data_IF_286679887507
#
_entry.id   IF_286679887507
#
_cell.length_a   1.000
_cell.length_b   1.000
_cell.length_c   1.000
_cell.angle_alpha   90.00
_cell.angle_beta   90.00
_cell.angle_gamma   90.00
#
_symmetry.space_group_name_H-M   'P 1'
#
loop_
_entity.id
_entity.type
_entity.pdbx_description
1 polymer ?
#
# COMPACT_ATOMS: atom_id res chain seq x y z
N UNK A 1 37.20 -17.28 6.57
CA UNK A 1 37.44 -15.94 5.83
C UNK A 1 36.82 -14.95 5.33
N UNK A 2 36.81 -14.07 6.07
CA UNK A 2 36.57 -12.64 6.42
C UNK A 2 35.99 -11.85 5.33
N UNK A 3 35.03 -11.95 4.90
CA UNK A 3 34.21 -11.51 3.48
C UNK A 3 34.30 -9.76 4.14
N UNK A 4 35.68 -9.09 3.65
CA UNK A 4 35.81 -7.82 3.58
C UNK A 4 34.91 -6.96 3.22
N UNK A 5 34.15 -6.24 4.05
CA UNK A 5 33.15 -5.26 4.30
C UNK A 5 33.99 -4.48 4.67
N UNK A 6 34.57 -3.36 4.21
CA UNK A 6 35.12 -2.28 4.75
C UNK A 6 34.08 -1.64 5.78
N UNK A 7 34.26 -1.66 6.70
CA UNK A 7 33.35 -0.35 7.82
C UNK A 7 33.22 1.06 7.49
N UNK A 8 33.89 1.47 5.99
CA UNK A 8 33.47 2.28 5.75
C UNK A 8 32.21 2.54 5.10
N UNK A 9 31.42 2.11 4.62
CA UNK A 9 30.29 2.23 4.03
C UNK A 9 28.58 2.16 4.77
N UNK A 10 29.26 1.51 6.23
CA UNK A 10 27.99 1.46 6.56
C UNK A 10 27.15 3.07 7.34
N UNK A 11 26.17 2.95 6.42
CA UNK A 11 25.39 4.34 7.35
C UNK A 11 24.46 4.36 8.31
N UNK A 12 24.06 5.00 9.07
CA UNK A 12 23.10 5.32 10.11
C UNK A 12 22.11 6.13 9.58
N UNK A 13 20.65 6.14 9.32
CA UNK A 13 19.44 6.71 9.22
C UNK A 13 18.57 6.36 10.22
N UNK A 14 18.25 7.97 11.43
CA UNK A 14 17.33 7.75 12.13
C UNK A 14 15.76 7.93 11.69
N UNK A 15 15.38 7.35 11.86
CA UNK A 15 13.30 7.14 11.26
C UNK A 15 12.80 7.63 12.30
N UNK A 16 11.92 8.61 11.91
CA UNK A 16 10.15 8.96 12.86
C UNK A 16 9.26 8.51 11.71
N UNK A 17 8.08 8.44 12.44
CA UNK A 17 6.80 8.13 12.01
C UNK A 17 6.26 9.54 12.13
N UNK A 18 6.01 10.80 10.92
CA UNK A 18 5.64 11.73 11.76
C UNK A 18 4.16 11.94 12.45
N UNK A 19 4.08 12.62 12.87
CA UNK A 19 2.83 13.13 13.39
C UNK A 19 2.09 13.93 12.80
N UNK A 20 1.33 13.28 11.40
CA UNK A 20 0.70 14.83 10.85
C UNK A 20 -0.66 14.84 11.45
N UNK A 21 -0.90 15.97 11.46
CA UNK A 21 -2.89 16.61 12.10
C UNK A 21 -3.56 16.30 10.86
N UNK A 22 -3.21 15.93 10.16
CA UNK A 22 -4.58 14.80 9.50
C UNK A 22 -4.12 13.60 9.23
N UNK A 23 -3.34 12.82 9.79
CA UNK A 23 -3.25 11.43 10.11
C UNK A 23 -3.23 11.71 11.71
N UNK A 24 -4.89 11.47 12.36
CA UNK A 24 -4.73 10.95 13.03
C UNK A 24 -4.72 9.52 13.20
N UNK A 25 -3.88 8.77 13.67
CA UNK A 25 -3.69 7.49 13.38
C UNK A 25 -3.29 6.70 14.33
N UNK A 26 -4.39 6.17 14.84
CA UNK A 26 -4.50 5.14 15.55
C UNK A 26 -5.38 3.98 15.35
N UNK A 27 -4.89 2.66 15.21
CA UNK A 27 -6.11 1.77 15.40
C UNK A 27 -6.39 1.13 16.85
N UNK A 28 -6.96 2.52 17.43
CA UNK A 28 -7.53 2.16 18.50
C UNK A 28 -8.93 2.59 18.55
N UNK A 29 -10.08 2.14 18.59
CA UNK A 29 -11.04 2.54 18.34
C UNK A 29 -11.35 3.64 16.59
N UNK A 30 -10.53 3.70 16.07
CA UNK A 30 -10.61 4.91 15.24
C UNK A 30 -9.12 5.34 14.62
N UNK A 31 -7.89 5.13 14.96
CA UNK A 31 -6.58 5.71 14.46
C UNK A 31 -5.58 4.54 14.17
N UNK A 32 -5.16 4.70 13.10
CA UNK A 32 -3.76 4.17 12.29
C UNK A 32 -2.77 4.75 13.07
N UNK A 33 -1.85 4.23 14.50
CA UNK A 33 -0.58 4.54 14.79
C UNK A 33 0.28 3.51 14.07
N UNK A 34 1.07 3.63 13.18
CA UNK A 34 1.88 2.69 12.42
C UNK A 34 3.32 3.37 13.40
N UNK A 35 4.15 2.24 13.75
CA UNK A 35 5.28 2.31 14.19
C UNK A 35 6.14 1.01 13.60
N UNK A 36 7.72 1.15 13.67
CA UNK A 36 8.31 0.22 13.34
C UNK A 36 8.29 -0.88 14.32
N UNK A 37 8.94 -2.13 12.94
CA UNK A 37 8.94 -3.11 13.97
C UNK A 37 10.33 -3.73 13.59
N UNK A 38 10.99 -4.71 14.63
CA UNK A 38 12.42 -5.09 14.07
C UNK A 38 12.47 -5.66 12.78
N UNK A 39 12.96 -5.85 12.27
CA UNK A 39 13.39 -6.07 10.61
C UNK A 39 12.09 -5.36 9.76
N UNK A 40 11.90 -4.14 9.65
CA UNK A 40 11.47 -3.50 9.06
C UNK A 40 12.35 -2.79 8.09
N UNK A 41 12.68 -2.96 6.70
CA UNK A 41 13.22 -2.56 5.44
C UNK A 41 12.63 -1.16 4.60
N UNK A 42 13.98 -0.26 4.93
CA UNK A 42 13.60 1.51 3.93
C UNK A 42 14.22 1.33 2.54
N UNK A 43 13.76 1.66 1.94
CA UNK A 43 15.02 2.23 0.74
C UNK A 43 15.14 3.48 1.29
N UNK A 44 16.51 4.19 0.76
CA UNK A 44 17.37 5.25 1.05
C UNK A 44 17.96 5.25 -0.18
N UNK A 45 17.45 6.56 -0.98
CA UNK A 45 18.45 7.20 -2.34
C UNK A 45 19.07 8.81 -1.84
N UNK A 46 20.18 8.36 -2.34
CA UNK A 46 21.17 10.04 -2.09
C UNK A 46 20.68 10.65 -3.35
N UNK A 47 20.00 11.59 -3.11
CA UNK A 47 20.04 11.81 -4.97
C UNK A 47 19.04 11.01 -5.58
N UNK A 48 19.35 11.62 -7.55
CA UNK A 48 19.07 10.17 -8.23
C UNK A 48 19.99 9.46 -8.18
N UNK A 49 19.85 8.31 -7.09
CA UNK A 49 20.84 6.98 -7.01
C UNK A 49 19.54 5.56 -6.90
N UNK A 50 20.74 4.66 -7.22
CA UNK A 50 20.11 3.52 -6.39
C UNK A 50 19.71 3.60 -4.89
N UNK A 51 18.70 3.00 -5.08
CA UNK A 51 18.13 2.96 -3.44
C UNK A 51 19.03 1.85 -2.95
N UNK A 52 19.67 1.83 -1.72
CA UNK A 52 20.22 1.11 -0.85
C UNK A 52 19.16 1.01 0.09
N UNK A 53 19.40 -0.63 1.10
CA UNK A 53 18.20 -1.12 1.94
C UNK A 53 18.95 -1.16 3.19
N UNK A 54 18.19 -0.26 3.74
CA UNK A 54 18.27 -0.21 5.06
C UNK A 54 17.15 -0.86 6.09
N UNK A 55 18.15 -1.77 7.18
CA UNK A 55 17.11 -2.18 8.13
C UNK A 55 17.04 -2.02 9.03
N UNK A 56 16.20 -1.71 10.44
CA UNK A 56 15.94 -1.61 11.80
C UNK A 56 15.76 -2.95 12.57
N UNK A 57 16.62 -2.78 13.79
CA UNK A 57 16.33 -4.26 14.52
C UNK A 57 15.62 -3.37 15.59
N UNK A 58 14.86 -2.16 15.91
CA UNK A 58 14.11 -1.25 16.85
C UNK A 58 12.59 -1.41 16.47
N UNK A 59 12.14 -1.53 17.59
CA UNK A 59 10.46 -0.71 17.66
C UNK A 59 10.49 -0.04 18.23
N UNK A 60 9.59 0.70 17.92
CA UNK A 60 8.61 1.95 18.37
C UNK A 60 8.41 2.95 17.00
N UNK A 61 8.08 4.06 17.76
CA UNK A 61 7.60 5.56 16.90
C UNK A 61 9.10 6.27 16.08
N UNK A 62 10.28 5.94 16.73
CA UNK A 62 11.80 6.29 16.13
C UNK A 62 12.34 4.78 16.54
N UNK A 63 12.86 4.63 15.12
CA UNK A 63 13.77 3.72 14.60
C UNK A 63 15.03 3.89 14.12
N UNK A 64 16.20 3.30 14.37
CA UNK A 64 17.46 3.41 14.02
C UNK A 64 17.49 2.24 12.78
N UNK A 65 17.87 2.50 11.63
CA UNK A 65 18.11 2.01 10.57
C UNK A 65 19.51 1.48 9.97
N UNK A 66 20.02 0.11 9.51
CA UNK A 66 21.31 0.36 9.26
C UNK A 66 20.95 -0.24 7.86
N UNK A 67 22.06 0.47 7.31
CA UNK A 67 22.30 -0.43 5.60
C UNK A 67 24.01 0.35 4.81
N UNK A 68 24.06 -0.24 3.84
CA UNK A 68 25.46 0.23 3.37
C UNK A 68 25.30 0.97 2.57
N UNK A 69 25.51 1.65 2.10
CA UNK A 69 25.78 2.68 0.64
C UNK A 69 27.10 2.71 -0.23
N UNK A 70 27.08 2.39 -1.28
CA UNK A 70 27.91 2.12 -2.23
C UNK A 70 28.44 3.38 -2.69
N UNK A 71 29.89 3.72 -2.53
CA UNK A 71 30.81 5.33 -2.59
C UNK A 71 30.01 5.95 -3.48
N UNK A 72 29.13 6.93 -2.78
CA UNK A 72 29.05 8.42 -3.16
C UNK A 72 30.46 8.43 -3.94
N UNK A 73 30.98 8.96 -4.94
CA UNK A 73 31.66 9.18 -5.83
C UNK A 73 31.20 10.81 -5.81
N UNK A 74 31.92 11.61 -5.02
CA UNK A 74 31.43 13.05 -4.67
C UNK A 74 31.60 13.64 -3.27
N UNK A 75 33.04 13.44 -2.68
CA UNK A 75 33.54 14.34 -1.98
C UNK A 75 32.74 14.62 -0.15
N UNK A 76 33.32 14.74 0.78
CA UNK A 76 34.22 14.94 1.88
C UNK A 76 32.48 15.21 2.68
N UNK A 77 32.27 15.41 4.14
CA UNK A 77 31.39 16.20 4.74
C UNK A 77 30.47 16.96 4.37
N UNK A 78 29.15 16.56 4.41
CA UNK A 78 27.88 17.00 4.07
C UNK A 78 27.44 16.81 2.60
N UNK A 79 25.86 16.63 2.72
CA UNK A 79 25.27 16.61 1.36
C UNK A 79 24.89 18.12 0.73
N UNK A 80 25.45 18.42 -0.05
CA UNK A 80 25.48 19.47 -0.79
C UNK A 80 23.87 19.66 -0.83
N UNK A 81 23.69 21.46 -0.32
CA UNK A 81 22.35 22.07 -0.32
C UNK A 81 20.91 21.28 -1.27
N UNK A 82 21.50 21.05 -2.47
CA UNK A 82 20.52 20.38 -3.60
C UNK A 82 20.17 18.77 -3.62
N UNK A 83 21.34 18.62 -2.50
CA UNK A 83 21.12 16.77 -2.71
C UNK A 83 20.44 16.14 -1.11
N UNK A 84 19.04 16.11 -1.82
CA UNK A 84 17.40 15.86 -0.58
C UNK A 84 18.16 13.97 -0.32
N UNK A 85 18.41 13.84 0.55
CA UNK A 85 17.64 12.22 1.10
C UNK A 85 16.25 11.69 1.18
N UNK A 86 16.15 10.36 -0.10
CA UNK A 86 14.50 10.27 0.20
C UNK A 86 14.54 8.69 0.72
N UNK A 87 13.61 8.54 1.33
CA UNK A 87 13.33 7.37 2.03
C UNK A 87 11.64 6.99 1.44
N UNK A 88 11.43 5.49 1.21
CA UNK A 88 11.11 4.88 1.27
C UNK A 88 10.36 3.56 1.82
N UNK A 89 9.59 3.36 2.17
CA UNK A 89 8.88 2.05 3.39
C UNK A 89 7.70 1.68 2.83
N UNK A 90 7.60 0.57 2.31
CA UNK A 90 8.56 -0.76 2.51
C UNK A 90 9.19 -0.37 1.66
N UNK A 91 10.81 -0.91 1.79
CA UNK A 91 11.84 -1.15 1.26
C UNK A 91 10.82 -2.20 -0.16
N UNK A 92 11.49 -1.90 -1.21
CA UNK A 92 11.25 -2.81 -2.36
C UNK A 92 12.39 -2.43 -3.85
N UNK A 93 12.98 -3.56 -4.40
CA UNK A 93 13.86 -3.52 -5.20
C UNK A 93 13.35 -2.15 -6.61
N UNK A 94 12.32 -2.97 -6.59
CA UNK A 94 11.66 -1.86 -7.65
C UNK A 94 11.46 -0.06 -7.59
N UNK A 95 11.32 -0.37 -6.55
CA UNK A 95 11.15 1.68 -6.26
C UNK A 95 12.27 2.45 -6.78
N UNK A 96 12.12 3.73 -7.21
CA UNK A 96 12.79 4.41 -7.74
C UNK A 96 13.29 5.87 -7.33
N UNK A 97 14.34 6.77 -7.36
CA UNK A 97 14.41 8.06 -7.39
C UNK A 97 14.93 8.94 -8.41
N UNK A 98 14.54 10.05 -8.56
CA UNK A 98 14.97 10.94 -10.02
C UNK A 98 16.13 11.89 -9.37
N UNK A 99 16.14 12.02 -7.98
CA UNK A 99 16.35 13.18 -7.33
C UNK A 99 14.78 14.22 -6.66
N UNK A 100 14.08 14.48 -7.73
CA UNK A 100 12.97 15.20 -7.49
C UNK A 100 12.00 14.61 -6.76
N UNK A 101 11.73 13.34 -7.19
CA UNK A 101 10.60 12.57 -7.10
C UNK A 101 10.46 10.97 -6.72
N UNK A 102 10.35 10.10 -6.21
CA UNK A 102 10.02 8.61 -5.98
C UNK A 102 8.63 7.96 -7.18
N UNK A 103 9.03 6.86 -7.41
CA UNK A 103 8.01 5.68 -7.97
C UNK A 103 8.06 4.64 -7.29
N UNK A 104 7.09 4.32 -6.98
CA UNK A 104 6.42 3.30 -5.74
C UNK A 104 5.61 2.07 -6.69
N UNK A 105 5.38 1.05 -6.12
CA UNK A 105 4.16 0.56 -6.93
C UNK A 105 3.25 -0.11 -5.65
N UNK A 106 2.20 -0.24 -5.83
CA UNK A 106 1.07 -0.37 -4.27
C UNK A 106 0.34 -1.83 -5.34
N UNK A 107 0.50 -2.79 -4.59
CA UNK A 107 -0.62 -4.11 -5.37
C UNK A 107 -1.66 -3.85 -5.18
N UNK A 108 -2.84 -4.34 -6.59
CA UNK A 108 -4.01 -4.78 -6.73
C UNK A 108 -4.67 -5.70 -6.30
N UNK A 109 -3.86 -6.83 -5.75
CA UNK A 109 -3.91 -7.81 -4.74
C UNK A 109 -3.45 -7.81 -3.36
N UNK A 110 -4.37 -7.72 -2.27
CA UNK A 110 -3.58 -7.33 -0.92
C UNK A 110 -4.10 -8.69 -0.13
N UNK A 111 -3.00 -8.75 0.54
CA UNK A 111 -3.49 -10.26 1.42
C UNK A 111 -4.22 -9.06 3.09
N UNK A 112 -5.12 -10.07 3.36
CA UNK A 112 -5.82 -9.63 4.33
C UNK A 112 -4.94 -9.69 5.63
N UNK A 113 -4.90 -8.59 7.00
CA UNK A 113 -4.80 -8.94 8.22
C UNK A 113 -5.93 -8.68 9.27
N UNK A 114 -6.24 -9.16 10.05
CA UNK A 114 -7.09 -8.56 11.05
C UNK A 114 -7.11 -7.78 11.73
N UNK A 115 -7.70 -6.29 12.02
CA UNK A 115 -7.91 -5.38 12.76
C UNK A 115 -6.69 -4.51 12.29
N UNK A 116 -6.20 -4.57 10.87
CA UNK A 116 -4.82 -4.09 10.15
C UNK A 116 -4.96 -3.72 8.94
N UNK A 117 -3.74 -3.93 8.35
CA UNK A 117 -3.31 -4.19 7.18
C UNK A 117 -2.32 -5.38 6.83
N UNK A 118 -2.17 -5.69 6.07
CA UNK A 118 -0.63 -6.31 5.56
C UNK A 118 0.73 -5.95 5.90
N UNK A 119 1.62 -6.29 6.57
CA UNK A 119 2.71 -5.87 6.90
C UNK A 119 3.50 -5.38 5.68
N UNK A 120 4.19 -4.33 5.53
CA UNK A 120 4.70 -3.52 4.30
C UNK A 120 3.80 -3.23 3.24
N UNK A 121 1.96 -3.08 3.22
CA UNK A 121 1.19 -2.59 2.59
C UNK A 121 1.18 -1.17 2.54
N UNK A 122 1.15 -0.73 3.81
CA UNK A 122 1.36 1.23 3.85
C UNK A 122 2.66 1.71 3.72
N UNK A 123 2.82 2.06 2.33
CA UNK A 123 3.86 3.03 1.97
C UNK A 123 4.17 4.51 3.00
N UNK A 124 4.73 4.62 3.24
CA UNK A 124 5.25 6.34 3.82
C UNK A 124 6.62 6.78 3.00
N UNK A 125 6.58 8.16 2.83
CA UNK A 125 7.75 8.66 2.09
C UNK A 125 8.50 9.77 3.15
N UNK A 126 9.68 9.62 2.86
CA UNK A 126 10.41 10.98 3.40
C UNK A 126 11.80 11.74 2.65
N UNK A 127 11.81 12.41 2.94
CA UNK A 127 12.36 13.51 2.31
C UNK A 127 13.48 14.12 3.47
N UNK A 128 14.78 14.39 3.73
CA UNK A 128 15.43 14.92 4.49
C UNK A 128 16.93 15.58 3.83
N UNK A 129 17.22 15.98 4.52
CA UNK A 129 18.31 17.02 3.99
C UNK A 129 19.53 16.31 5.26
N UNK A 130 19.29 15.54 5.87
CA UNK A 130 20.24 14.90 6.88
C UNK A 130 19.81 13.28 7.16
N UNK A 131 20.16 12.88 8.07
CA UNK A 131 19.75 11.11 8.47
C UNK A 131 19.10 11.26 9.14
N UNK A 132 18.37 12.01 9.61
CA UNK A 132 17.27 12.09 10.39
C UNK A 132 16.21 12.41 9.58
N UNK A 133 15.20 11.25 9.50
CA UNK A 133 13.71 11.04 8.38
C UNK A 133 12.50 11.58 9.01
N UNK A 134 11.99 11.93 8.56
CA UNK A 134 10.19 11.57 8.99
C UNK A 134 9.48 10.98 7.91
N UNK A 135 8.68 10.40 8.45
CA UNK A 135 8.29 9.52 6.76
C UNK A 135 6.65 9.74 7.70
N UNK A 136 6.10 9.69 6.17
CA UNK A 136 4.83 10.56 6.02
C UNK A 136 4.13 9.07 5.02
N UNK A 137 2.65 8.94 5.41
CA UNK A 137 1.65 7.82 5.27
C UNK A 137 1.43 9.49 3.71
N UNK A 138 1.23 7.93 2.94
CA UNK A 138 0.93 8.40 1.04
C UNK A 138 -0.43 8.09 1.26
N UNK A 139 -1.17 6.71 1.47
CA UNK A 139 -2.24 6.50 1.22
C UNK A 139 -3.16 6.68 2.02
N UNK A 140 -4.52 6.45 1.50
CA UNK A 140 -5.66 6.28 2.75
C UNK A 140 -5.61 4.15 2.87
N UNK A 141 -6.54 4.22 3.91
CA UNK A 141 -7.00 3.00 4.01
C UNK A 141 -9.05 2.99 3.76
N UNK A 142 -9.01 2.35 3.03
CA UNK A 142 -10.82 1.81 3.02
C UNK A 142 -11.07 0.38 4.08
N UNK A 143 -11.51 0.61 4.67
CA UNK A 143 -11.94 -0.60 5.99
C UNK A 143 -13.44 -1.05 5.86
N UNK A 144 -13.37 -2.69 5.69
CA UNK A 144 -14.72 -3.36 5.79
C UNK A 144 -14.43 -4.59 6.83
N UNK A 145 -15.78 -4.61 6.81
CA UNK A 145 -16.18 -5.97 7.84
C UNK A 145 -17.38 -6.88 6.67
N UNK A 146 -17.01 -8.34 7.27
CA UNK A 146 -18.59 -8.94 6.88
C UNK A 146 -18.99 -9.41 7.66
N UNK A 147 -20.36 -9.44 7.21
CA UNK A 147 -21.59 -10.09 8.11
C UNK A 147 -21.44 -12.03 8.07
N UNK A 148 -20.91 -12.10 6.56
CA UNK A 148 -21.04 -13.78 6.28
C UNK A 148 -19.40 -14.05 6.68
N UNK A 149 -19.75 -15.96 6.94
CA UNK A 149 -18.27 -16.22 7.69
C UNK A 149 -17.98 -17.18 6.16
N UNK A 150 -18.84 -17.10 4.81
CA UNK A 150 -18.14 -18.04 3.73
C UNK A 150 -17.93 -17.24 2.70
N UNK A 151 -17.49 -15.59 2.76
CA UNK A 151 -16.61 -14.49 1.68
C UNK A 151 -15.05 -14.69 2.44
N UNK A 152 -14.94 -15.33 1.35
CA UNK A 152 -13.13 -15.64 1.03
C UNK A 152 -12.44 -14.41 0.12
N UNK A 153 -13.17 -13.65 -0.56
CA UNK A 153 -12.34 -12.44 -1.20
C UNK A 153 -13.28 -11.47 -1.25
N UNK A 154 -12.98 -10.21 -1.02
CA UNK A 154 -13.41 -8.97 -1.80
C UNK A 154 -13.03 -8.35 -2.82
N UNK A 155 -13.40 -7.60 -3.44
CA UNK A 155 -12.72 -6.52 -4.48
C UNK A 155 -13.91 -5.08 -4.37
N UNK A 156 -12.64 -4.13 -4.22
CA UNK A 156 -13.24 -2.34 -4.00
C UNK A 156 -12.51 -1.99 -5.77
N UNK A 157 -13.87 -1.37 -6.44
CA UNK A 157 -13.51 -0.75 -7.47
C UNK A 157 -13.80 0.76 -7.87
N UNK A 158 -13.73 1.76 -8.33
CA UNK A 158 -14.13 2.92 -8.02
C UNK A 158 -15.64 2.82 -9.45
N UNK A 159 -16.78 3.80 -8.98
CA UNK A 159 -17.69 3.65 -10.70
C UNK A 159 -17.14 4.14 -11.54
N UNK A 160 -16.39 5.00 -11.54
CA UNK A 160 -15.85 6.35 -12.11
C UNK A 160 -14.40 5.48 -13.47
N UNK A 161 -13.98 4.61 -12.70
CA UNK A 161 -12.55 3.83 -13.22
C UNK A 161 -11.46 4.45 -12.69
N UNK A 162 -11.72 5.12 -11.30
CA UNK A 162 -10.58 5.54 -10.44
C UNK A 162 -8.90 4.52 -10.46
N UNK A 163 -8.16 4.85 -10.85
CA UNK A 163 -6.85 4.39 -10.26
C UNK A 163 -6.74 4.26 -8.47
N UNK A 164 -6.52 2.92 -8.12
CA UNK A 164 -6.41 2.89 -6.67
C UNK A 164 -5.57 2.34 -6.26
N UNK A 165 -4.65 1.98 -7.27
CA UNK A 165 -2.81 0.85 -6.91
C UNK A 165 -2.29 0.90 -8.16
N UNK A 166 -0.92 0.32 -8.02
CA UNK A 166 -0.47 0.30 -9.31
C UNK A 166 0.84 1.13 -8.62
N UNK A 167 1.69 1.50 -10.38
CA UNK A 167 2.80 2.17 -10.29
C UNK A 167 2.60 3.62 -10.10
N UNK A 168 3.25 4.42 -9.53
CA UNK A 168 3.30 5.80 -9.52
C UNK A 168 4.64 6.56 -9.17
N UNK A 169 4.40 8.06 -9.91
CA UNK A 169 5.26 8.83 -9.22
C UNK A 169 4.74 9.82 -8.49
N UNK A 170 5.79 9.82 -7.42
CA UNK A 170 5.21 10.34 -5.80
C UNK A 170 6.35 12.02 -5.74
N UNK A 171 5.65 12.78 -5.86
CA UNK A 171 6.34 14.36 -4.76
C UNK A 171 6.48 14.27 -3.58
N UNK A 172 7.19 15.21 -2.84
CA UNK A 172 7.21 15.73 -1.87
C UNK A 172 7.22 17.16 -1.34
N UNK A 173 6.26 17.90 -1.27
CA UNK A 173 6.01 19.51 -0.46
C UNK A 173 5.67 19.48 0.29
N UNK A 174 6.42 19.37 1.74
CA UNK A 174 5.83 18.93 3.06
C UNK A 174 5.47 17.52 3.20
N UNK A 175 4.72 17.28 2.66
CA UNK A 175 4.00 15.94 2.63
C UNK A 175 4.23 15.26 1.14
N UNK A 176 4.17 14.06 1.05
CA UNK A 176 3.77 13.08 -0.03
C UNK A 176 2.60 13.13 -0.93
N UNK A 177 2.71 13.61 -2.06
CA UNK A 177 1.18 13.36 -2.97
C UNK A 177 1.47 12.39 -4.08
N UNK A 178 0.73 11.86 -4.34
CA UNK A 178 0.91 11.32 -6.08
C UNK A 178 0.66 12.24 -7.29
N UNK A 179 1.98 12.33 -7.99
CA UNK A 179 2.00 13.08 -9.35
C UNK A 179 1.33 12.57 -10.24
N UNK A 180 1.61 11.50 -10.72
CA UNK A 180 1.31 10.88 -11.82
C UNK A 180 0.63 9.66 -11.39
N UNK A 181 0.13 8.57 -11.67
CA UNK A 181 -0.52 7.52 -12.04
C UNK A 181 0.80 7.34 -13.26
N UNK A 182 1.49 5.69 -13.37
CA UNK A 182 2.24 5.22 -14.25
C UNK A 182 1.60 4.52 -15.01
N UNK A 183 1.08 3.57 -14.38
CA UNK A 183 0.67 1.96 -14.28
C UNK A 183 -0.47 1.93 -13.83
N UNK A 184 -1.68 2.31 -13.32
CA UNK A 184 -3.14 2.06 -12.92
C UNK A 184 -3.87 1.02 -12.56
N UNK A 185 -4.25 0.55 -11.39
CA UNK A 185 -5.05 -0.49 -11.31
C UNK A 185 -5.99 -0.12 -10.82
N UNK A 186 -7.28 -0.27 -11.30
CA UNK A 186 -8.70 0.40 -11.19
C UNK A 186 -9.65 -0.66 -9.86
N UNK A 187 -8.85 -1.42 -10.29
CA UNK A 187 -9.86 -2.92 -8.80
C UNK A 187 -8.44 -3.25 -8.14
N UNK A 188 -8.99 -3.61 -6.65
CA UNK A 188 -8.16 -4.00 -5.43
C UNK A 188 -9.03 -5.55 -5.27
N UNK A 189 -8.59 -6.33 -5.13
CA UNK A 189 -8.43 -7.63 -4.36
C UNK A 189 -8.22 -7.80 -2.99
N UNK A 190 -8.66 -8.37 -2.29
CA UNK A 190 -8.70 -8.91 -0.95
C UNK A 190 -8.70 -10.18 -0.74
N UNK A 191 -7.85 -10.88 -0.81
CA UNK A 191 -7.97 -12.14 -0.64
C UNK A 191 -8.37 -12.55 1.42
N UNK A 192 -9.23 -13.32 1.46
CA UNK A 192 -9.22 -13.47 3.13
C UNK A 192 -7.72 -14.35 3.95
N UNK A 193 -7.90 -14.15 4.58
CA UNK A 193 -6.35 -14.75 5.78
C UNK A 193 -5.97 -16.46 5.51
N UNK A 194 -4.72 -16.99 5.18
CA UNK A 194 -4.53 -18.38 4.57
C UNK A 194 -5.37 -19.16 3.94
N UNK A 195 -5.53 -18.32 2.79
CA UNK A 195 -6.67 -19.28 1.71
C UNK A 195 -7.69 -19.33 2.33
N UNK A 196 -8.91 -19.16 3.37
CA UNK A 196 -10.10 -19.27 3.89
C UNK A 196 -10.87 -18.13 3.96
N UNK A 197 -11.84 -17.66 4.41
CA UNK A 197 -12.58 -16.66 4.45
C UNK A 197 -12.46 -16.12 5.42
N UNK A 198 -13.49 -14.74 5.26
CA UNK A 198 -13.35 -13.70 6.63
C UNK A 198 -14.14 -13.84 7.22
N UNK A 199 -13.39 -13.28 8.68
CA UNK A 199 -14.49 -13.82 9.77
C UNK A 199 -15.03 -12.72 10.42
N UNK A 200 -16.55 -13.07 10.61
CA UNK A 200 -17.61 -12.09 10.96
C UNK A 200 -17.02 -10.52 11.95
N UNK A 201 -17.74 -9.41 11.63
CA UNK A 201 -17.03 -8.60 12.78
C UNK A 201 -15.96 -8.40 12.72
N UNK A 202 -14.65 -9.05 12.53
CA UNK A 202 -13.30 -8.21 11.89
C UNK A 202 -13.55 -7.40 11.26
N UNK A 203 -12.50 -6.35 11.02
CA UNK A 203 -11.65 -5.28 10.15
C UNK A 203 -10.96 -5.86 9.34
N UNK A 204 -10.52 -5.57 8.21
CA UNK A 204 -10.14 -5.58 7.58
C UNK A 204 -10.12 -4.37 6.04
N UNK A 205 -8.81 -4.33 6.02
CA UNK A 205 -8.41 -2.53 5.21
C UNK A 205 -7.60 -2.67 4.55
N UNK A 206 -7.98 -2.35 3.20
CA UNK A 206 -7.16 -2.05 1.62
C UNK A 206 -6.53 -0.38 1.88
N UNK A 207 -5.07 -0.82 1.74
CA UNK A 207 -4.61 0.29 1.17
C UNK A 207 -4.52 0.67 -0.31
N UNK A 208 -5.08 2.16 -0.38
CA UNK A 208 -4.87 2.74 -1.91
C UNK A 208 -4.86 4.21 -1.95
N UNK A 209 -4.21 4.87 -2.92
CA UNK A 209 -4.03 5.97 -3.39
C UNK A 209 -4.96 6.63 -3.02
N UNK A 210 -4.74 8.26 -2.13
CA UNK A 210 -5.83 9.07 -2.22
C UNK A 210 -6.63 9.03 -3.98
N UNK A 211 -8.19 9.13 -3.18
CA UNK A 211 -8.48 9.25 -4.60
C UNK A 211 -10.12 9.98 -4.31
N UNK A 212 -10.61 10.52 -5.54
CA UNK A 212 -12.44 10.84 -5.45
C UNK A 212 -12.53 10.16 -6.32
N UNK A 213 -13.74 9.02 -5.92
CA UNK A 213 -14.73 8.47 -6.21
C UNK A 213 -15.86 9.49 -6.74
N UNK A 214 -15.92 10.32 -8.30
CA UNK A 214 -16.78 11.00 -8.85
C UNK A 214 -18.50 10.07 -8.67
N UNK A 215 -18.36 9.03 -9.50
CA UNK A 215 -18.89 8.49 -9.36
C UNK A 215 -19.75 7.09 -8.19
N UNK A 216 -19.01 7.34 -7.17
CA UNK A 216 -19.62 6.25 -5.77
C UNK A 216 -18.32 5.11 -6.41
N UNK A 217 -18.16 3.71 -5.70
CA UNK A 217 -17.84 3.08 -5.85
C UNK A 217 -18.82 1.64 -5.82
N UNK A 218 -17.84 0.35 -5.72
CA UNK A 218 -18.33 -1.20 -5.74
C UNK A 218 -17.59 -1.89 -4.52
N UNK A 219 -18.30 -2.54 -3.55
CA UNK A 219 -17.37 -3.49 -3.10
C UNK A 219 -18.61 -4.98 -3.69
N UNK A 220 -17.37 -5.91 -4.32
CA UNK A 220 -18.03 -7.45 -4.52
C UNK A 220 -18.01 -8.43 -3.71
N UNK A 221 -18.42 -9.05 -2.88
CA UNK A 221 -18.09 -10.19 -1.70
C UNK A 221 -18.36 -11.42 -2.97
N UNK A 222 -17.43 -12.13 -2.91
CA UNK A 222 -17.27 -13.60 -3.20
C UNK A 222 -16.36 -14.60 -2.35
N UNK A 223 -17.97 -15.48 -2.71
CA UNK A 223 -18.27 -16.49 -1.53
C UNK A 223 -17.50 -17.35 -2.56
N UNK A 224 -17.45 -18.66 -2.66
CA UNK A 224 -16.73 -20.17 -3.47
C UNK A 224 -17.12 -20.02 -4.81
N UNK A 225 -18.47 -20.03 -4.78
CA UNK A 225 -19.26 -20.31 -6.01
C UNK A 225 -20.03 -19.06 -6.53
N UNK A 226 -20.26 -18.48 -5.73
CA UNK A 226 -20.96 -17.10 -6.00
C UNK A 226 -20.93 -15.77 -5.79
N UNK A 227 -21.37 -14.71 -5.96
CA UNK A 227 -21.02 -12.63 -5.24
C UNK A 227 -21.82 -12.28 -5.61
N UNK A 228 -21.66 -11.17 -4.32
CA UNK A 228 -23.03 -9.71 -4.81
C UNK A 228 -21.95 -8.98 -4.45
N UNK A 229 -22.79 -7.57 -4.93
CA UNK A 229 -22.22 -6.42 -5.33
C UNK A 229 -22.98 -5.49 -3.87
N UNK A 230 -22.10 -4.32 -3.75
CA UNK A 230 -23.09 -3.18 -2.89
C UNK A 230 -22.01 -1.79 -3.37
N UNK A 231 -23.17 -1.20 -3.88
CA UNK A 231 -22.83 0.22 -4.64
C UNK A 231 -23.30 1.10 -3.66
N UNK A 232 -22.11 2.23 -4.01
CA UNK A 232 -22.61 3.36 -3.29
C UNK A 232 -22.08 4.51 -4.27
N UNK A 233 -23.30 4.99 -4.33
CA UNK A 233 -23.12 5.74 -5.77
C UNK A 233 -23.17 7.52 -5.50
N UNK A 234 -23.05 8.08 -4.49
CA UNK A 234 -22.30 8.70 -4.35
C UNK A 234 -21.07 9.00 -4.20
N UNK A 235 -20.76 10.45 -4.55
CA UNK A 235 -18.97 11.29 -4.79
C UNK A 235 -18.65 10.98 -3.36
N UNK A 236 -17.62 10.28 -3.31
CA UNK A 236 -16.74 10.37 -1.94
C UNK A 236 -14.98 10.59 -2.06
N UNK A 237 -13.98 10.86 -1.44
CA UNK A 237 -13.11 11.75 -1.57
C UNK A 237 -11.88 10.81 -0.45
N UNK A 238 -11.48 9.63 -0.61
CA UNK A 238 -10.80 9.14 0.54
C UNK A 238 -9.06 9.79 0.40
N UNK A 239 -9.11 10.74 1.54
CA UNK A 239 -7.35 11.90 1.34
C UNK A 239 -6.15 10.77 1.82
N UNK A 240 -5.83 11.00 2.25
CA UNK A 240 -4.02 10.44 2.95
C UNK A 240 -4.32 10.36 3.98
N UNK A 241 -4.06 9.09 4.76
CA UNK A 241 -3.94 9.13 6.59
C UNK A 241 -5.27 8.96 6.69
N UNK A 242 -6.53 9.25 6.16
CA UNK A 242 -7.96 9.07 6.32
C UNK A 242 -8.16 7.31 6.24
N UNK A 243 -9.20 6.87 7.02
CA UNK A 243 -9.79 5.25 7.13
C UNK A 243 -10.80 5.75 7.47
N UNK A 244 -11.76 5.21 5.74
CA UNK A 244 -12.83 4.98 5.02
C UNK A 244 -13.38 3.97 5.92
N UNK A 245 -14.94 3.58 6.60
CA UNK A 245 -15.26 2.66 7.13
C UNK A 245 -16.87 2.11 6.34
N UNK A 246 -16.29 0.90 6.19
CA UNK A 246 -18.28 0.29 5.16
C UNK A 246 -18.24 -0.83 5.83
N UNK A 247 -18.82 -0.99 7.22
CA UNK A 247 -19.28 -1.89 7.79
C UNK A 247 -20.47 -2.74 7.46
N UNK A 248 -20.38 -3.96 7.36
CA UNK A 248 -21.13 -5.32 7.19
C UNK A 248 -22.01 -4.67 5.98
N UNK A 249 -21.40 -4.36 4.87
CA UNK A 249 -22.38 -4.26 3.58
C UNK A 249 -22.55 -5.36 2.96
N UNK A 250 -22.02 -6.66 2.59
CA UNK A 250 -22.27 -7.96 2.37
C UNK A 250 -23.92 -8.65 3.10
N UNK A 251 -24.49 -7.60 4.22
CA UNK A 251 -25.71 -7.88 5.10
C UNK A 251 -27.03 -7.81 4.21
N UNK A 252 -27.84 -8.65 3.70
CA UNK A 252 -28.73 -8.56 3.38
C UNK A 252 -28.94 -8.33 1.78
N UNK A 253 -27.68 -8.89 1.06
CA UNK A 253 -27.36 -8.89 -0.53
C UNK A 253 -27.90 -10.22 -0.58
N UNK A 254 -28.22 -10.29 -1.91
CA UNK A 254 -28.54 -11.68 -2.25
C UNK A 254 -27.05 -12.24 -3.10
N UNK A 255 -26.61 -13.15 -2.91
CA UNK A 255 -25.59 -13.66 -3.66
C UNK A 255 -25.79 -14.92 -5.10
N UNK A 256 -25.46 -14.27 -6.61
CA UNK A 256 -25.82 -14.91 -7.42
C UNK A 256 -24.33 -16.21 -7.77
N UNK A 257 -25.01 -17.04 -8.27
CA UNK A 257 -24.00 -18.39 -8.86
C UNK A 257 -23.10 -17.61 -9.25
N UNK A 258 -21.86 -17.90 -9.97
CA UNK A 258 -20.81 -17.96 -10.64
C UNK A 258 -21.64 -18.30 -12.21
N UNK A 259 -21.98 -17.93 -13.14
CA UNK A 259 -22.29 -18.40 -14.40
C UNK A 259 -21.02 -19.15 -14.70
N UNK A 260 -21.43 -20.12 -15.07
CA UNK A 260 -20.16 -21.41 -16.00
C UNK A 260 -20.15 -20.78 -17.29
N UNK A 261 -20.25 -19.55 -17.91
CA UNK A 261 -20.27 -18.87 -19.34
C UNK A 261 -18.74 -18.92 -19.65
N UNK A 262 -18.51 -20.09 -19.38
CA UNK A 262 -16.31 -20.49 -20.17
C UNK A 262 -16.24 -21.39 -20.16
N UNK A 263 -17.11 -22.17 -20.73
CA UNK A 263 -16.81 -23.22 -21.99
C UNK A 263 -18.29 -23.28 -22.83
N UNK A 264 -18.12 -22.35 -23.18
CA UNK A 264 -18.99 -22.72 -24.74
C UNK A 264 -18.20 -22.80 -25.75
N UNK A 265 -17.94 -24.45 -26.03
CA UNK A 265 -16.96 -24.61 -27.51
C UNK A 265 -17.47 -26.22 -28.13
N UNK A 266 -19.17 -26.33 -27.73
CA UNK A 266 -19.64 -27.43 -28.57
C UNK A 266 -20.13 -27.29 -29.85
N UNK A 267 -19.02 -27.61 -30.59
CA UNK A 267 -19.53 -28.07 -31.92
C UNK A 267 -20.50 -28.59 -32.39
N UNK A 268 -21.74 -27.85 -32.69
CA UNK A 268 -22.75 -29.30 -33.18
C UNK A 268 -22.48 -29.74 -34.74
N UNK A 269 -22.00 -30.81 -34.67
CA UNK A 269 -22.16 -32.00 -35.91
C UNK A 269 -23.27 -32.01 -36.28
N UNK A 270 -23.58 -31.56 -37.04
CA UNK A 270 -24.75 -31.50 -38.66
C UNK A 270 -24.53 -32.85 -38.86
N UNK A 271 -25.18 -33.88 -38.27
CA UNK A 271 -25.41 -35.45 -38.61
C UNK A 271 -26.52 -35.19 -40.29
N UNK A 272 -26.08 -34.98 -41.34
CA UNK A 272 -27.28 -35.09 -42.39
C UNK A 272 -27.57 -37.03 -42.76
N UNK A 273 -28.91 -36.92 -42.74
CA UNK A 273 -29.33 -38.69 -43.71
C UNK A 273 -30.63 -37.71 -43.96
#
# INVERSE_FOLDING_TARGET
PDDGMSDQNIRLVYASVASDPQTRNVIDDGTLKITWTAGDAINVFFGASSGSRFVTEDAGAVAKFKGSVDVITGGGEGLDDDTSLWGIYPYDAGNSCDGKSVTITIPSVQNAAENTFAKGLFPQIARSRNFYMSFYNLCGCFRFSVSNSDICSVTLSGNGGEALAGKAKVSMDGVPGVEEILFGETELTMNAPDGGCFKPGVNYSFVLYPTTFSKGLKLTYYKKDSSASYEFSNSYTLKRGVISRFKDRDAGLTFVPKSLDGWGGGETVGGDI
#
